data_IF_955622115429
#
_entry.id   IF_955622115429
#
_cell.length_a   1.000
_cell.length_b   1.000
_cell.length_c   1.000
_cell.angle_alpha   90.00
_cell.angle_beta   90.00
_cell.angle_gamma   90.00
#
_symmetry.space_group_name_H-M   'P 1'
#
loop_
_entity.id
_entity.type
_entity.pdbx_description
1 polymer ?
#
# COMPACT_ATOMS: atom_id res chain seq x y z
N UNK A 1 16.85 5.36 -16.66
CA UNK A 1 16.82 4.03 -16.10
C UNK A 1 16.79 4.31 -14.51
N UNK A 2 18.10 5.38 -14.06
CA UNK A 2 17.65 5.80 -12.34
C UNK A 2 16.17 6.06 -12.16
N UNK A 3 15.47 6.94 -12.65
CA UNK A 3 14.14 7.31 -12.56
C UNK A 3 12.80 6.29 -12.89
N UNK A 4 13.37 4.94 -13.39
CA UNK A 4 12.44 3.79 -13.74
C UNK A 4 12.61 3.01 -12.16
N UNK A 5 13.72 2.17 -12.00
CA UNK A 5 14.10 2.40 -10.64
C UNK A 5 13.61 2.91 -9.53
N UNK A 6 13.57 4.22 -9.38
CA UNK A 6 12.92 4.89 -8.18
C UNK A 6 11.22 4.47 -8.32
N UNK A 7 10.64 4.73 -9.42
CA UNK A 7 9.40 4.31 -9.53
C UNK A 7 8.87 3.12 -9.08
N UNK A 8 10.28 2.05 -9.87
CA UNK A 8 10.08 0.42 -8.85
C UNK A 8 10.01 0.30 -8.07
N UNK A 9 11.13 0.91 -6.85
CA UNK A 9 11.28 1.24 -5.59
C UNK A 9 9.85 1.29 -5.11
N UNK A 10 9.03 2.56 -5.38
CA UNK A 10 8.24 3.46 -4.67
C UNK A 10 7.14 2.22 -4.58
N UNK A 11 6.22 2.14 -6.54
CA UNK A 11 5.78 0.79 -5.91
C UNK A 11 5.91 -0.18 -5.26
N UNK A 12 6.81 -1.13 -5.22
CA UNK A 12 6.83 -1.85 -3.79
C UNK A 12 6.79 -1.40 -2.70
N UNK A 13 7.47 -0.09 -2.38
CA UNK A 13 6.85 0.41 -1.33
C UNK A 13 5.48 0.51 -0.95
N UNK A 14 4.72 0.94 -1.82
CA UNK A 14 3.32 1.12 -1.42
C UNK A 14 2.75 0.17 -1.50
N UNK A 15 3.03 -0.82 -2.58
CA UNK A 15 2.49 -2.33 -1.89
C UNK A 15 2.48 -2.51 -0.82
N UNK A 16 3.51 -3.02 0.13
CA UNK A 16 3.86 -3.24 1.14
C UNK A 16 2.96 -2.44 2.19
N UNK A 17 3.39 -1.20 2.39
CA UNK A 17 2.31 -0.20 3.02
C UNK A 17 0.94 -0.55 3.14
N UNK A 18 0.25 -0.76 1.56
CA UNK A 18 -1.23 -1.07 1.74
C UNK A 18 -1.21 -2.48 2.47
N UNK A 19 -0.70 -3.05 2.17
CA UNK A 19 -0.62 -4.27 3.20
C UNK A 19 -0.85 -4.20 4.73
N UNK A 20 0.07 -3.83 4.74
CA UNK A 20 0.46 -3.29 6.18
C UNK A 20 -0.80 -2.67 7.06
N UNK A 21 -1.05 -1.59 6.39
CA UNK A 21 -2.48 -0.56 5.95
C UNK A 21 -3.91 -1.43 6.60
N UNK A 22 -4.07 -2.04 5.84
CA UNK A 22 -4.94 -2.96 5.43
C UNK A 22 -4.70 -4.37 7.11
N UNK A 23 -3.91 -4.77 7.17
CA UNK A 23 -4.50 -5.99 8.15
C UNK A 23 -3.81 -5.17 9.67
N UNK A 24 -3.17 -4.36 9.88
CA UNK A 24 -2.77 -3.41 10.92
C UNK A 24 -3.83 -2.45 10.97
N UNK A 25 -4.77 -2.09 10.34
CA UNK A 25 -5.99 -1.59 10.34
C UNK A 25 -7.19 -2.56 11.01
N UNK A 26 -7.38 -3.55 10.08
CA UNK A 26 -8.12 -4.67 10.74
C UNK A 26 -8.02 -5.36 12.17
N UNK A 27 -6.94 -5.67 12.56
CA UNK A 27 -6.35 -5.69 13.80
C UNK A 27 -6.50 -4.68 15.15
N UNK A 28 -6.44 -3.50 14.77
CA UNK A 28 -6.79 -2.60 15.47
C UNK A 28 -8.32 -2.43 15.25
N UNK A 29 -9.09 -2.55 14.66
CA UNK A 29 -10.28 -2.92 14.47
C UNK A 29 -11.11 -3.70 15.79
N UNK A 30 -10.54 -5.05 14.85
CA UNK A 30 -10.97 -5.69 15.92
C UNK A 30 -10.52 -6.12 17.44
N UNK A 31 -9.72 -5.72 17.68
CA UNK A 31 -9.06 -4.62 19.45
C UNK A 31 -9.70 -4.29 20.04
N UNK A 32 -10.18 -3.17 19.26
CA UNK A 32 -11.06 -1.66 19.83
C UNK A 32 -12.27 -2.32 19.69
N UNK A 33 -13.19 -3.13 18.70
CA UNK A 33 -14.67 -2.73 18.97
C UNK A 33 -14.83 -4.44 19.69
N UNK A 34 -14.16 -5.62 19.74
CA UNK A 34 -14.37 -7.13 20.21
C UNK A 34 -14.50 -7.73 19.22
N UNK A 35 -14.55 -7.52 17.77
CA UNK A 35 -14.86 -7.80 16.71
C UNK A 35 -14.42 -9.62 16.41
N UNK A 36 -15.56 -10.74 16.70
CA UNK A 36 -14.64 -11.74 16.09
C UNK A 36 -15.09 -12.23 14.93
N UNK A 37 -14.25 -12.46 14.08
CA UNK A 37 -14.79 -13.02 12.41
C UNK A 37 -14.99 -14.39 12.37
N UNK A 38 -16.41 -15.27 12.62
CA UNK A 38 -16.16 -16.82 13.41
C UNK A 38 -16.23 -17.34 11.69
N UNK A 39 -16.64 -17.01 10.72
CA UNK A 39 -16.53 -17.05 9.72
C UNK A 39 -15.51 -17.10 8.30
N UNK A 40 -14.31 -16.26 8.77
CA UNK A 40 -13.79 -15.92 8.19
C UNK A 40 -14.18 -15.03 7.03
N UNK A 41 -15.33 -14.20 6.91
CA UNK A 41 -15.79 -13.48 5.71
C UNK A 41 -15.19 -12.32 5.82
N UNK A 42 -15.14 -11.63 6.39
CA UNK A 42 -14.28 -10.33 6.73
C UNK A 42 -12.88 -10.24 6.39
N UNK A 43 -12.33 -11.93 6.72
CA UNK A 43 -11.01 -12.12 6.17
C UNK A 43 -10.82 -12.20 4.79
N UNK A 44 -11.75 -12.86 3.98
CA UNK A 44 -11.79 -13.13 3.16
C UNK A 44 -12.12 -11.40 2.15
N UNK A 45 -13.48 -10.93 3.01
CA UNK A 45 -13.20 -9.31 1.93
C UNK A 45 -11.72 -8.55 2.30
N UNK A 46 -11.44 -9.14 3.05
CA UNK A 46 -10.37 -8.27 3.24
C UNK A 46 -8.74 -8.67 2.14
N UNK A 47 -8.77 -9.84 1.94
CA UNK A 47 -7.65 -10.39 0.70
C UNK A 47 -8.27 -9.90 -0.91
N UNK A 48 -9.62 -9.98 -1.22
CA UNK A 48 -10.35 -9.15 -2.19
C UNK A 48 -9.97 -8.00 -2.43
N UNK A 49 -10.62 -7.42 -1.59
CA UNK A 49 -9.88 -5.45 -1.13
C UNK A 49 -8.03 -5.43 -1.47
N UNK A 50 -7.37 -6.25 -1.14
CA UNK A 50 -6.15 -6.32 -1.15
C UNK A 50 -5.54 -6.53 -2.56
N UNK A 51 -6.56 -7.19 -3.15
CA UNK A 51 -5.96 -7.15 -4.76
C UNK A 51 -6.58 -6.13 -5.99
N UNK A 52 -7.26 -4.65 -5.19
CA UNK A 52 -7.61 -3.98 -5.83
C UNK A 52 -7.01 -2.61 -5.02
N UNK A 53 -6.73 -2.35 -3.84
CA UNK A 53 -5.93 -1.56 -3.14
C UNK A 53 -4.63 -1.52 -3.58
N UNK A 54 -4.01 -3.04 -3.23
CA UNK A 54 -2.47 -2.79 -3.47
C UNK A 54 -1.65 -2.48 -4.57
N UNK A 55 -2.25 -3.07 -5.59
CA UNK A 55 -2.03 -1.77 -7.10
C UNK A 55 -1.87 -0.50 -7.13
N UNK A 56 -3.13 -0.20 -6.53
CA UNK A 56 -3.37 1.75 -6.12
C UNK A 56 -2.40 2.03 -5.44
N UNK A 57 -2.18 1.06 -4.42
CA UNK A 57 -1.34 2.46 -3.52
C UNK A 57 0.18 1.80 -3.90
N UNK A 58 0.54 1.20 -4.44
CA UNK A 58 1.65 1.15 -5.45
C UNK A 58 1.80 2.18 -6.73
N UNK A 59 0.86 1.91 -7.40
CA UNK A 59 0.76 3.12 -8.13
C UNK A 59 0.75 4.66 -8.00
N UNK A 60 0.02 4.97 -6.89
CA UNK A 60 0.20 6.55 -6.09
C UNK A 60 1.45 6.56 -5.24
N UNK A 61 2.21 5.76 -4.87
CA UNK A 61 3.54 6.44 -3.60
C UNK A 61 4.80 6.05 -5.32
N UNK A 62 4.54 4.98 -6.02
CA UNK A 62 5.29 4.85 -7.50
C UNK A 62 5.28 6.47 -7.86
N UNK A 63 4.53 7.05 -8.35
CA UNK A 63 4.45 8.44 -8.69
C UNK A 63 4.74 9.26 -7.90
N UNK A 64 4.07 9.52 -6.64
CA UNK A 64 4.56 10.09 -5.25
C UNK A 64 6.59 10.33 -4.98
N UNK A 65 6.90 8.73 -5.32
CA UNK A 65 7.96 8.25 -4.91
C UNK A 65 9.28 9.25 -6.76
N UNK A 66 8.25 9.77 -7.87
CA UNK A 66 9.16 9.82 -9.14
C UNK A 66 9.11 11.01 -8.89
N UNK A 67 7.85 11.58 -8.30
CA UNK A 67 7.75 13.13 -8.20
C UNK A 67 8.67 13.70 -7.10
N UNK A 68 8.78 13.43 -5.65
CA UNK A 68 9.66 14.27 -4.74
C UNK A 68 11.48 13.46 -5.23
N UNK A 69 12.24 12.12 -5.64
CA UNK A 69 13.09 11.69 -5.84
C UNK A 69 13.83 12.21 -7.11
N UNK A 70 12.98 12.09 -8.29
CA UNK A 70 12.91 11.73 -9.71
C UNK A 70 13.79 13.43 -10.32
N UNK A 71 13.02 14.51 -9.20
CA UNK A 71 13.31 16.30 -9.35
C UNK A 71 15.00 16.73 -9.03
N UNK A 72 15.42 15.58 -8.54
CA UNK A 72 16.91 16.02 -8.15
C UNK A 72 18.01 16.53 -9.40
N UNK A 73 17.28 17.04 -10.45
CA UNK A 73 18.08 17.24 -11.49
C UNK A 73 17.64 18.51 -12.30
N UNK A 74 16.34 19.19 -12.09
CA UNK A 74 15.86 20.14 -12.67
C UNK A 74 16.19 21.13 -11.90
N UNK A 75 17.39 21.87 -11.01
CA UNK A 75 17.43 22.89 -10.61
C UNK A 75 19.16 22.80 -10.65
N UNK A 76 19.44 23.46 -11.13
CA UNK A 76 20.74 24.62 -11.47
C UNK A 76 21.96 24.03 -11.19
#
# INVERSE_FOLDING_TARGET
MRSFLFGLLGFFVGLVATVVLVFGGYIAFTVVTGYHDFEGATAMGMASMLFFLGPVGGIVTAFLFAYFFGRKRAVA
#
